data_IF_342139732442
#
_entry.id   IF_342139732442
#
_cell.length_a   1.000
_cell.length_b   1.000
_cell.length_c   1.000
_cell.angle_alpha   90.00
_cell.angle_beta   90.00
_cell.angle_gamma   90.00
#
_symmetry.space_group_name_H-M   'P 1'
#
loop_
_entity.id
_entity.type
_entity.pdbx_description
1 polymer ?
#
# COMPACT_ATOMS: atom_id res chain seq x y z
N UNK A 1 6.36 6.63 20.36
CA UNK A 1 6.33 8.60 19.80
C UNK A 1 5.48 8.22 18.13
N UNK A 2 4.85 9.45 18.01
CA UNK A 2 4.33 9.87 16.75
C UNK A 2 5.10 10.94 16.28
N UNK A 3 5.75 11.14 14.87
CA UNK A 3 5.87 12.50 14.05
C UNK A 3 5.20 12.86 12.85
N UNK A 4 4.86 13.95 12.34
CA UNK A 4 3.69 14.21 11.59
C UNK A 4 5.06 15.18 10.40
N UNK A 5 4.97 14.40 9.14
CA UNK A 5 5.49 15.10 8.42
C UNK A 5 5.30 15.63 7.39
N UNK A 6 5.65 16.78 6.65
CA UNK A 6 5.13 17.66 5.90
C UNK A 6 6.46 18.04 4.92
N UNK A 7 5.66 17.19 3.48
CA UNK A 7 6.59 17.49 2.01
C UNK A 7 6.43 18.60 1.62
N UNK A 8 6.96 19.48 1.43
CA UNK A 8 7.39 20.74 0.51
C UNK A 8 6.90 20.48 -0.77
N UNK A 9 8.04 19.54 -1.45
CA UNK A 9 7.62 18.96 -2.81
C UNK A 9 6.35 18.09 -3.45
N UNK A 10 5.49 17.77 -2.15
CA UNK A 10 3.91 17.24 -2.47
C UNK A 10 3.04 18.42 -2.05
N UNK A 11 1.89 17.77 -2.89
CA UNK A 11 0.67 19.33 -2.64
C UNK A 11 0.28 19.65 -1.52
N UNK A 12 0.00 20.71 -1.10
CA UNK A 12 -0.45 20.95 -0.05
C UNK A 12 -1.94 20.04 0.45
N UNK A 13 -1.56 19.75 1.75
CA UNK A 13 -3.25 19.13 2.08
C UNK A 13 -4.25 19.82 2.03
N UNK A 14 -5.88 19.12 1.36
CA UNK A 14 -6.77 19.75 1.22
C UNK A 14 -7.51 20.32 2.38
N UNK A 15 -7.06 19.45 3.70
CA UNK A 15 -7.53 19.73 4.87
C UNK A 15 -6.48 19.76 6.06
N UNK A 16 -7.00 19.61 7.71
CA UNK A 16 -6.23 20.29 8.34
C UNK A 16 -5.37 18.55 8.72
N UNK A 17 -4.71 17.97 7.83
CA UNK A 17 -3.90 17.01 8.00
C UNK A 17 -2.10 16.63 7.82
N UNK A 18 -1.40 16.22 8.20
CA UNK A 18 0.17 16.17 7.54
C UNK A 18 0.38 15.20 6.34
N UNK A 19 1.41 15.48 5.41
CA UNK A 19 1.28 14.33 4.44
C UNK A 19 1.76 13.11 4.88
N UNK A 20 2.16 13.02 5.72
CA UNK A 20 2.78 11.06 6.54
C UNK A 20 2.87 11.62 8.50
N UNK A 21 1.97 10.24 9.13
CA UNK A 21 2.44 9.98 10.37
C UNK A 21 3.46 8.99 10.02
N UNK A 22 4.32 9.21 11.31
CA UNK A 22 5.55 7.74 11.45
C UNK A 22 4.95 7.45 12.98
N UNK A 23 4.56 6.03 12.88
CA UNK A 23 4.27 5.69 13.97
C UNK A 23 4.93 4.18 14.58
N UNK A 24 6.30 4.18 15.30
CA UNK A 24 7.43 3.00 15.23
C UNK A 24 7.58 3.13 14.05
N UNK A 25 7.89 1.65 13.25
CA UNK A 25 8.82 1.46 12.40
C UNK A 25 7.68 1.62 11.45
N UNK A 26 6.67 2.41 11.19
CA UNK A 26 5.70 2.21 9.84
C UNK A 26 5.28 3.52 9.71
N UNK A 27 4.86 4.14 8.52
CA UNK A 27 4.54 5.36 7.60
C UNK A 27 3.15 5.46 7.58
N UNK A 28 2.77 6.03 7.72
CA UNK A 28 0.93 6.36 7.27
C UNK A 28 0.68 7.26 6.20
N UNK A 29 0.92 7.13 4.82
CA UNK A 29 0.54 8.76 4.20
C UNK A 29 -0.69 8.96 4.02
N UNK A 30 -1.31 9.95 4.00
CA UNK A 30 -2.33 10.83 3.63
C UNK A 30 -2.76 10.28 2.10
N UNK A 31 -4.14 11.13 1.99
CA UNK A 31 -4.69 10.45 0.43
C UNK A 31 -3.97 11.62 -0.16
N UNK A 32 -3.17 10.99 -1.11
CA UNK A 32 -2.05 11.45 -2.07
C UNK A 32 -2.71 11.64 -3.81
N UNK A 33 -3.50 12.56 -3.99
CA UNK A 33 -3.60 13.01 -5.54
C UNK A 33 -2.73 13.32 -6.22
N UNK A 34 -3.14 13.68 -7.50
CA UNK A 34 -2.35 14.10 -8.88
C UNK A 34 -1.81 15.71 -8.86
N UNK A 35 -2.54 16.28 -8.01
CA UNK A 35 -1.98 18.05 -8.37
C UNK A 35 -0.59 18.33 -8.35
N UNK A 36 -0.52 18.96 -9.05
CA UNK A 36 1.31 19.63 -9.20
C UNK A 36 0.96 20.64 -7.94
N UNK A 37 2.22 20.56 -6.93
CA UNK A 37 3.00 20.98 -6.21
C UNK A 37 3.20 22.36 -6.10
N UNK A 38 3.18 22.74 -7.50
CA UNK A 38 3.41 23.94 -7.67
C UNK A 38 2.52 25.45 -8.35
N UNK A 39 1.47 24.59 -9.05
CA UNK A 39 0.40 24.96 -9.34
C UNK A 39 -0.86 24.70 -8.94
N UNK A 40 -0.89 23.68 -8.37
CA UNK A 40 -2.16 22.91 -8.04
C UNK A 40 -3.39 22.57 -9.28
N UNK A 41 -2.51 23.09 -10.06
CA UNK A 41 -3.55 22.17 -11.48
C UNK A 41 -3.20 20.55 -11.14
N UNK A 42 -3.93 19.93 -12.29
CA UNK A 42 -4.35 18.15 -12.17
C UNK A 42 -3.89 18.07 -13.72
N UNK A 43 -2.70 17.25 -13.82
CA UNK A 43 -1.96 17.07 -15.40
C UNK A 43 -3.42 15.91 -16.47
N UNK A 44 -3.54 16.32 -17.19
CA UNK A 44 -4.46 15.26 -17.78
C UNK A 44 -6.09 15.93 -17.53
N UNK A 45 -6.52 17.02 -17.00
CA UNK A 45 -7.51 16.99 -17.22
C UNK A 45 -8.28 18.01 -17.97
N UNK A 46 -9.22 17.76 -18.61
CA UNK A 46 -9.72 18.86 -19.81
C UNK A 46 -11.47 19.50 -19.42
N UNK A 47 -11.18 20.76 -19.74
CA UNK A 47 -12.49 21.54 -18.87
C UNK A 47 -13.25 21.98 -19.95
N UNK A 48 -14.35 22.23 -19.79
CA UNK A 48 -15.22 22.83 -21.01
C UNK A 48 -14.94 24.53 -20.19
N UNK A 49 -15.82 25.16 -21.06
CA UNK A 49 -15.97 26.39 -20.95
C UNK A 49 -16.75 26.80 -19.31
N UNK A 50 -17.32 26.25 -18.74
CA UNK A 50 -17.84 26.47 -17.32
C UNK A 50 -16.53 26.20 -16.49
N UNK A 51 -15.62 25.25 -16.90
CA UNK A 51 -14.44 25.04 -15.80
C UNK A 51 -14.72 24.20 -15.24
N UNK A 52 -15.65 22.68 -15.91
CA UNK A 52 -15.95 21.60 -15.19
C UNK A 52 -15.08 20.55 -16.21
N UNK A 53 -14.91 19.40 -15.58
CA UNK A 53 -13.99 18.30 -15.91
C UNK A 53 -15.32 17.60 -16.96
N UNK A 54 -14.14 17.50 -17.98
CA UNK A 54 -15.25 16.93 -19.00
C UNK A 54 -14.17 15.56 -19.97
N UNK A 55 -13.28 15.76 -19.54
CA UNK A 55 -12.54 14.26 -19.64
C UNK A 55 -11.27 14.35 -18.92
N UNK A 56 -10.44 13.43 -18.57
CA UNK A 56 -9.22 13.28 -17.82
C UNK A 56 -7.78 12.27 -18.94
N UNK A 57 -6.84 12.12 -18.32
CA UNK A 57 -5.88 11.19 -18.89
C UNK A 57 -5.78 10.54 -18.01
N UNK A 58 -6.02 9.26 -17.11
CA UNK A 58 -5.07 8.42 -16.21
C UNK A 58 -3.91 8.27 -15.98
N UNK A 59 -3.25 8.08 -17.26
CA UNK A 59 -1.78 7.58 -17.23
C UNK A 59 -1.23 8.86 -16.80
N UNK A 60 -1.86 10.17 -17.01
CA UNK A 60 -1.01 11.31 -16.44
C UNK A 60 -1.17 11.50 -14.99
N UNK A 61 -2.55 11.45 -14.77
CA UNK A 61 -2.72 11.56 -13.26
C UNK A 61 -1.92 10.56 -12.29
N UNK A 62 -1.84 9.10 -13.15
CA UNK A 62 -1.24 8.12 -12.00
C UNK A 62 0.08 8.26 -11.93
N UNK A 63 0.83 8.44 -13.00
CA UNK A 63 2.53 9.68 -13.08
C UNK A 63 2.28 10.41 -12.08
N UNK A 64 1.11 11.37 -11.75
CA UNK A 64 1.03 12.34 -10.97
C UNK A 64 0.93 12.23 -9.29
N UNK A 65 0.62 11.03 -9.47
CA UNK A 65 0.02 10.58 -7.84
C UNK A 65 1.75 10.31 -7.64
N UNK A 66 2.12 8.92 -8.45
CA UNK A 66 3.10 8.38 -7.91
C UNK A 66 4.97 9.08 -7.94
N UNK A 67 4.55 10.02 -8.52
CA UNK A 67 5.79 11.37 -8.36
C UNK A 67 5.15 11.77 -6.58
N UNK A 68 4.44 12.21 -6.14
CA UNK A 68 3.98 12.86 -5.04
C UNK A 68 3.57 11.95 -3.80
N UNK A 69 3.60 10.54 -4.18
CA UNK A 69 4.42 9.77 -2.94
C UNK A 69 5.51 9.89 -2.91
N UNK A 70 6.03 9.57 -4.01
CA UNK A 70 7.77 9.52 -3.92
C UNK A 70 8.35 10.53 -2.68
N UNK A 71 7.59 12.01 -3.10
CA UNK A 71 8.14 13.23 -2.46
C UNK A 71 7.67 13.01 -0.68
N UNK A 72 7.14 12.75 -1.03
CA UNK A 72 6.37 12.14 0.41
C UNK A 72 6.98 11.32 1.27
N UNK A 73 6.81 10.00 0.75
CA UNK A 73 8.41 8.51 1.00
C UNK A 73 9.72 9.48 1.66
N UNK A 74 10.45 9.93 0.48
CA UNK A 74 11.75 11.40 0.90
C UNK A 74 11.76 11.75 1.73
N UNK A 75 10.41 12.68 2.04
CA UNK A 75 10.63 13.96 2.85
C UNK A 75 10.30 13.50 4.60
N UNK A 76 10.04 11.79 4.11
CA UNK A 76 9.73 10.75 5.89
C UNK A 76 11.24 9.75 5.78
N UNK A 77 12.03 10.02 4.43
CA UNK A 77 13.38 9.25 4.85
C UNK A 77 12.96 7.64 4.33
N UNK A 78 12.44 7.88 3.47
CA UNK A 78 11.69 5.75 2.99
C UNK A 78 12.38 6.07 1.61
N UNK A 79 11.99 5.03 0.79
CA UNK A 79 12.09 4.78 -0.18
C UNK A 79 10.93 4.06 -1.07
N UNK A 80 10.22 4.51 -2.77
CA UNK A 80 9.32 3.72 -3.11
C UNK A 80 9.42 1.94 -2.39
N UNK A 81 10.57 1.60 -2.95
CA UNK A 81 10.66 0.06 -2.22
C UNK A 81 10.12 0.10 -1.00
N UNK A 82 10.04 0.94 0.06
CA UNK A 82 9.66 0.48 1.20
C UNK A 82 7.84 0.29 1.49
N UNK A 83 7.17 0.83 0.34
CA UNK A 83 5.92 0.40 0.44
C UNK A 83 5.13 -0.67 0.60
N UNK A 84 4.54 -0.75 1.65
CA UNK A 84 4.00 -2.53 1.87
C UNK A 84 2.31 -2.64 1.75
N UNK A 85 1.58 -1.28 1.84
CA UNK A 85 -0.05 -1.57 1.38
C UNK A 85 -0.01 -0.43 0.77
N UNK A 86 -0.90 -0.21 -0.68
CA UNK A 86 -1.35 0.53 -0.89
C UNK A 86 -2.81 0.12 -1.50
N UNK A 87 -4.01 1.13 -1.41
CA UNK A 87 -5.47 1.33 -1.60
C UNK A 87 -5.40 2.33 -2.57
N UNK A 88 -5.98 1.65 -4.27
CA UNK A 88 -6.28 2.91 -5.06
C UNK A 88 -7.71 3.42 -5.21
N UNK A 89 -7.93 4.54 -5.28
CA UNK A 89 -9.19 4.69 -5.82
C UNK A 89 -9.39 5.35 -6.80
N UNK A 90 -10.23 4.98 -7.85
CA UNK A 90 -10.30 5.21 -8.90
C UNK A 90 -11.93 6.27 -9.23
N UNK A 91 -12.20 6.96 -9.93
CA UNK A 91 -13.40 7.68 -10.05
C UNK A 91 -13.95 7.29 -11.09
N UNK A 92 -13.71 6.52 -12.50
CA UNK A 92 -14.14 6.02 -13.54
C UNK A 92 -13.07 4.30 -13.36
N UNK A 93 -13.52 3.04 -12.76
CA UNK A 93 -13.40 1.95 -13.05
C UNK A 93 -13.59 1.40 -14.46
N UNK A 94 -14.24 1.61 -14.96
CA UNK A 94 -14.59 0.68 -16.20
C UNK A 94 -13.53 1.48 -16.81
N UNK A 95 -13.34 2.96 -16.79
CA UNK A 95 -12.04 3.69 -17.95
C UNK A 95 -10.93 3.40 -18.00
N UNK A 96 -10.50 3.54 -16.69
CA UNK A 96 -9.41 3.44 -16.21
C UNK A 96 -8.41 2.69 -15.40
N UNK A 97 -9.17 1.78 -15.21
CA UNK A 97 -8.22 0.53 -14.41
C UNK A 97 -7.42 0.00 -15.47
N UNK A 98 -7.41 -0.28 -16.47
CA UNK A 98 -6.51 -0.81 -17.51
C UNK A 98 -5.56 0.33 -17.76
N UNK A 99 -5.76 1.11 -18.12
CA UNK A 99 -4.71 1.96 -17.72
C UNK A 99 -3.44 2.72 -16.80
N UNK A 100 -4.26 2.74 -15.81
CA UNK A 100 -3.72 2.48 -14.27
C UNK A 100 -3.04 1.78 -14.07
N UNK A 101 -3.41 0.56 -14.80
CA UNK A 101 -2.63 -1.01 -13.90
C UNK A 101 -1.23 -0.89 -14.90
N UNK A 102 -1.40 -0.64 -16.56
CA UNK A 102 -0.18 0.03 -17.48
C UNK A 102 1.18 0.74 -16.49
N UNK A 103 0.61 1.61 -15.73
CA UNK A 103 1.31 2.48 -14.98
C UNK A 103 2.10 1.81 -14.02
N UNK A 104 1.14 1.05 -13.23
CA UNK A 104 1.27 0.36 -12.25
C UNK A 104 2.61 -0.58 -12.37
N UNK A 105 2.31 -1.56 -13.51
CA UNK A 105 3.40 -2.45 -14.15
C UNK A 105 5.07 -1.49 -14.32
N UNK A 106 5.02 -0.74 -14.66
CA UNK A 106 5.92 0.32 -14.87
C UNK A 106 6.94 0.30 -13.62
N UNK A 107 6.22 0.70 -12.70
CA UNK A 107 6.51 0.94 -11.38
C UNK A 107 6.75 -0.03 -10.19
N UNK A 108 6.20 -1.13 -10.35
CA UNK A 108 5.77 -2.92 -9.49
C UNK A 108 6.11 -3.64 -10.57
N UNK A 109 7.35 -3.79 -11.48
CA UNK A 109 7.16 -4.82 -12.65
C UNK A 109 7.46 -6.73 -11.99
N UNK A 110 7.70 -6.08 -10.36
CA UNK A 110 8.17 -7.88 -9.90
C UNK A 110 7.14 -7.89 -9.11
N UNK A 111 5.98 -8.79 -9.03
CA UNK A 111 4.86 -9.15 -7.96
C UNK A 111 5.88 -9.28 -6.88
N UNK A 112 6.61 -9.83 -6.87
CA UNK A 112 7.30 -10.62 -5.59
C UNK A 112 7.77 -9.18 -4.72
N UNK A 113 8.04 -7.80 -5.41
CA UNK A 113 8.81 -6.88 -4.60
C UNK A 113 7.57 -5.65 -4.29
N UNK A 114 6.50 -5.73 -4.95
CA UNK A 114 5.30 -5.15 -5.25
C UNK A 114 4.12 -4.80 -3.88
N UNK A 115 4.03 -3.65 -2.94
CA UNK A 115 3.47 -3.50 -1.62
C UNK A 115 2.10 -4.75 -2.33
N UNK A 116 1.20 -4.87 -1.18
CA UNK A 116 0.10 -5.28 -1.15
C UNK A 116 -0.85 -3.88 -1.72
N UNK A 117 -1.60 -4.14 -2.39
CA UNK A 117 -2.64 -3.67 -3.46
C UNK A 117 -4.01 -4.18 -3.47
N UNK A 118 -4.87 -2.72 -2.51
CA UNK A 118 -6.70 -3.08 -3.34
C UNK A 118 -6.85 -1.72 -3.80
N UNK A 119 -7.74 -1.81 -5.00
CA UNK A 119 -8.02 -1.08 -6.07
C UNK A 119 -9.73 -0.69 -6.02
N UNK A 120 -10.44 0.29 -5.92
CA UNK A 120 -11.99 0.87 -5.17
C UNK A 120 -12.52 1.65 -6.28
N UNK A 121 -13.78 1.25 -6.69
CA UNK A 121 -14.74 2.13 -7.36
C UNK A 121 -15.14 3.05 -6.67
N UNK A 122 -15.32 4.56 -6.94
CA UNK A 122 -15.93 5.58 -6.14
C UNK A 122 -16.62 6.71 -6.59
N UNK A 123 -17.14 6.97 -6.23
CA UNK A 123 -18.18 8.07 -7.14
C UNK A 123 -17.49 9.34 -6.95
N UNK A 124 -16.73 9.63 -5.75
CA UNK A 124 -16.32 10.90 -6.07
C UNK A 124 -15.14 11.36 -5.06
N UNK A 125 -13.67 11.98 -5.24
CA UNK A 125 -12.86 12.31 -4.54
C UNK A 125 -12.72 14.13 -3.93
N UNK A 126 -12.29 14.79 -3.08
CA UNK A 126 -12.36 16.00 -2.77
C UNK A 126 -12.06 16.88 -3.52
N UNK A 127 -11.57 16.97 -4.79
CA UNK A 127 -10.68 17.79 -5.75
C UNK A 127 -11.69 16.70 -6.93
N UNK A 128 -11.71 17.60 -8.36
CA UNK A 128 -11.61 17.30 -9.65
C UNK A 128 -10.87 16.16 -10.18
N UNK A 129 -10.12 14.66 -9.41
CA UNK A 129 -8.86 13.82 -9.48
C UNK A 129 -9.76 12.86 -10.22
N UNK A 130 -8.76 12.04 -10.63
CA UNK A 130 -9.59 10.64 -11.43
C UNK A 130 -8.82 9.12 -10.17
N UNK A 131 -7.83 9.98 -9.80
CA UNK A 131 -6.95 8.73 -9.13
C UNK A 131 -6.34 9.39 -7.90
N UNK A 132 -6.72 8.66 -6.38
CA UNK A 132 -5.88 8.79 -5.03
C UNK A 132 -5.34 7.55 -4.41
N UNK A 133 -4.14 7.98 -3.99
CA UNK A 133 -3.92 6.89 -2.91
C UNK A 133 -3.69 6.86 -2.01
N UNK A 134 -3.51 5.95 -1.20
CA UNK A 134 -3.33 5.71 0.17
C UNK A 134 -2.46 4.70 0.71
N UNK A 135 -1.08 4.92 1.32
CA UNK A 135 -0.12 4.08 0.83
C UNK A 135 0.12 3.71 2.96
N UNK A 136 0.78 2.69 3.15
CA UNK A 136 1.73 2.64 4.21
C UNK A 136 3.39 2.56 3.74
N UNK A 137 4.09 2.85 4.50
CA UNK A 137 5.40 2.12 4.15
C UNK A 137 6.09 1.57 5.29
N UNK A 138 7.29 1.21 5.22
CA UNK A 138 8.17 0.92 6.77
C UNK A 138 8.97 1.88 6.93
N UNK A 139 9.15 2.22 7.82
CA UNK A 139 10.30 3.65 8.14
C UNK A 139 11.83 2.79 9.12
N UNK A 140 12.59 3.05 8.78
CA UNK A 140 13.63 2.94 9.15
C UNK A 140 14.00 0.75 9.45
N UNK A 141 14.83 0.31 8.42
CA UNK A 141 15.59 -0.78 9.11
C UNK A 141 16.35 -0.58 9.93
N UNK A 142 15.78 -0.78 11.06
CA UNK A 142 16.42 -1.65 12.55
C UNK A 142 16.78 -2.79 12.13
N UNK A 143 17.37 -3.72 11.61
CA UNK A 143 17.69 -5.12 11.12
C UNK A 143 16.86 -5.75 12.30
N UNK A 144 15.75 -6.02 12.26
CA UNK A 144 15.18 -7.05 13.17
C UNK A 144 16.57 -8.14 13.36
N UNK A 145 16.97 -8.33 15.03
CA UNK A 145 17.44 -9.29 15.04
C UNK A 145 17.28 -10.43 14.82
N UNK A 146 17.98 -10.96 13.64
CA UNK A 146 17.31 -12.16 13.17
C UNK A 146 18.05 -13.26 14.06
N UNK A 147 16.54 -13.50 15.14
CA UNK A 147 17.13 -14.65 16.03
C UNK A 147 17.85 -14.41 17.47
N UNK A 148 17.82 -14.97 18.20
CA UNK A 148 18.67 -15.12 19.24
C UNK A 148 19.23 -16.30 18.95
N UNK A 149 20.17 -16.58 19.16
CA UNK A 149 21.33 -17.46 18.59
C UNK A 149 20.42 -18.86 19.90
N UNK A 150 20.57 -20.14 19.20
CA UNK A 150 19.85 -21.39 20.12
C UNK A 150 20.98 -21.16 21.23
N UNK A 151 20.85 -21.00 22.22
CA UNK A 151 21.96 -21.17 23.22
C UNK A 151 21.13 -22.20 23.98
N UNK A 152 22.11 -22.94 24.14
CA UNK A 152 22.45 -24.31 24.98
C UNK A 152 21.41 -25.36 25.32
N UNK A 153 20.91 -26.13 24.67
CA UNK A 153 20.97 -27.56 25.43
C UNK A 153 21.60 -28.48 26.20
N UNK A 154 21.17 -27.66 27.66
CA UNK A 154 22.41 -28.45 28.95
C UNK A 154 22.03 -30.11 28.82
N UNK A 155 22.92 -30.66 28.63
CA UNK A 155 23.13 -32.00 28.69
C UNK A 155 22.51 -32.78 30.41
N UNK A 156 21.95 -33.86 29.85
CA UNK A 156 21.70 -35.17 30.92
C UNK A 156 20.90 -34.47 32.22
N UNK A 157 19.71 -36.11 32.33
CA UNK A 157 19.08 -36.26 33.57
C UNK A 157 18.19 -37.27 32.50
N UNK A 158 19.04 -38.59 32.29
CA UNK A 158 17.76 -39.70 31.94
C UNK A 158 17.03 -40.48 33.14
N UNK A 159 15.86 -40.40 32.87
CA UNK A 159 15.18 -41.26 33.87
C UNK A 159 13.93 -42.30 33.11
N UNK A 160 13.53 -43.22 33.19
CA UNK A 160 13.04 -44.08 32.00
C UNK A 160 11.56 -44.27 32.39
N UNK A 161 11.27 -44.98 32.33
CA UNK A 161 9.86 -45.81 32.24
C UNK A 161 8.27 -45.19 31.55
N UNK A 162 8.33 -45.82 30.27
CA UNK A 162 6.96 -46.41 30.23
C UNK A 162 5.60 -46.30 29.99
N UNK A 163 4.71 -46.30 29.16
CA UNK A 163 3.61 -46.97 29.00
C UNK A 163 3.22 -47.90 27.40
N UNK A 164 3.04 -48.65 27.15
CA UNK A 164 2.64 -49.47 25.90
C UNK A 164 1.52 -48.77 25.06
N UNK A 165 1.53 -49.34 23.52
CA UNK A 165 0.36 -48.95 22.79
C UNK A 165 -1.13 -49.96 23.26
N UNK A 166 -1.70 -49.44 22.92
CA UNK A 166 -3.16 -50.51 22.33
C UNK A 166 -4.11 -49.45 21.24
N UNK A 167 -3.75 -49.37 20.00
CA UNK A 167 -4.66 -49.78 19.22
C UNK A 167 -5.71 -48.82 19.06
N UNK A 168 -6.81 -48.47 18.05
CA UNK A 168 -8.09 -48.15 17.78
C UNK A 168 -7.91 -47.10 16.27
N UNK A 169 -7.63 -47.39 14.83
CA UNK A 169 -8.89 -47.04 13.92
C UNK A 169 -8.79 -45.84 13.37
N UNK A 170 -7.92 -45.62 12.53
CA UNK A 170 -8.22 -44.36 11.10
C UNK A 170 -9.20 -45.29 10.09
N UNK A 171 -10.30 -44.74 9.34
CA UNK A 171 -10.09 -43.27 8.94
C UNK A 171 -11.80 -42.51 8.90
N UNK A 172 -11.96 -41.57 8.76
CA UNK A 172 -13.16 -41.29 8.11
C UNK A 172 -12.87 -39.50 6.79
N UNK A 173 -12.86 -39.74 5.81
CA UNK A 173 -13.01 -39.09 4.89
C UNK A 173 -13.95 -38.04 4.72
N UNK A 174 -14.26 -36.47 3.83
CA UNK A 174 -15.04 -35.79 4.17
C UNK A 174 -16.61 -36.26 2.95
N UNK A 175 -17.69 -35.52 3.54
CA UNK A 175 -18.88 -35.81 2.36
C UNK A 175 -19.03 -34.64 1.74
N UNK A 176 -18.91 -35.34 0.14
CA UNK A 176 -19.50 -34.54 -0.53
C UNK A 176 -19.89 -33.37 -0.58
N UNK A 177 -19.93 -32.12 -1.67
CA UNK A 177 -21.32 -31.52 -1.78
C UNK A 177 -21.56 -32.21 -2.98
N UNK A 178 -23.05 -31.83 -2.95
CA UNK A 178 -24.06 -31.59 -4.45
C UNK A 178 -23.90 -30.49 -5.48
N UNK A 179 -23.66 -31.22 -6.79
CA UNK A 179 -23.52 -30.29 -7.78
C UNK A 179 -25.26 -29.39 -7.93
N UNK A 180 -25.78 -28.28 -8.35
CA UNK A 180 -26.47 -27.42 -8.86
C UNK A 180 -25.84 -26.75 -10.17
#
# INVERSE_FOLDING_TARGET
MTEAIQASAAPRPVGRYPHARRAGGLLFLSGIGPRDPASDSVPGNVFDDRGSVVAHDIAAQTRAVFANVRAVLEASGARWEDLVDVTVYLTDMAGDFAGYNAIWAEYFPDPATAPCRTTLGIDALPTPIAIEMKCIATSGREPMPLARPAGEAGTTGAADDGVSAADAGHPNSPPHAPQE
#
